data_IF_850494729881
#
_entry.id   IF_850494729881
#
_cell.length_a   1.000
_cell.length_b   1.000
_cell.length_c   1.000
_cell.angle_alpha   90.00
_cell.angle_beta   90.00
_cell.angle_gamma   90.00
#
_symmetry.space_group_name_H-M   'P 1'
#
loop_
_entity.id
_entity.type
_entity.pdbx_description
1 polymer ?
#
# COMPACT_ATOMS: atom_id res chain seq x y z
N UNK A 1 -15.00 -1.93 11.25
CA UNK A 1 -15.44 -1.71 9.86
C UNK A 1 -14.26 -2.59 8.89
N UNK A 2 -14.30 -3.01 7.97
CA UNK A 2 -13.71 -3.59 7.00
C UNK A 2 -13.02 -2.17 5.85
N UNK A 3 -11.61 -2.18 5.88
CA UNK A 3 -11.25 -1.39 4.70
C UNK A 3 -11.71 -1.50 3.48
N UNK A 4 -12.34 -0.91 2.80
CA UNK A 4 -12.61 -1.22 1.26
C UNK A 4 -12.02 -0.65 0.03
N UNK A 5 -11.62 -1.41 -0.56
CA UNK A 5 -10.43 -1.25 -1.38
C UNK A 5 -11.26 -0.62 -2.73
N UNK A 6 -11.01 0.26 -3.65
CA UNK A 6 -11.55 0.50 -5.06
C UNK A 6 -9.97 0.66 -6.09
N UNK A 7 -10.72 0.01 -6.78
CA UNK A 7 -9.45 -0.08 -8.35
C UNK A 7 -10.19 0.21 -9.21
N UNK A 8 -9.66 1.60 -9.46
CA UNK A 8 -9.82 2.40 -10.68
C UNK A 8 -9.06 1.99 -12.06
N UNK A 9 -9.54 0.95 -12.71
CA UNK A 9 -9.00 0.31 -14.19
C UNK A 9 -9.32 -1.02 -14.29
N UNK A 10 -9.70 -1.72 -15.39
CA UNK A 10 -9.87 -3.11 -15.65
C UNK A 10 -9.03 -3.57 -16.65
N UNK A 11 -7.82 -3.56 -16.10
CA UNK A 11 -6.40 -3.91 -17.00
C UNK A 11 -5.59 -5.05 -16.42
N UNK A 12 -4.48 -5.42 -16.78
CA UNK A 12 -3.52 -6.48 -16.29
C UNK A 12 -3.03 -5.99 -14.48
N UNK A 13 -2.67 -4.57 -14.90
CA UNK A 13 -2.36 -4.05 -13.31
C UNK A 13 -3.75 -3.88 -12.38
N UNK A 14 -4.73 -3.47 -12.50
CA UNK A 14 -5.92 -3.18 -12.27
C UNK A 14 -6.16 -4.75 -10.85
N UNK A 15 -6.14 -5.94 -12.32
CA UNK A 15 -6.58 -6.91 -11.89
C UNK A 15 -5.85 -7.45 -11.01
N UNK A 16 -4.16 -7.71 -11.19
CA UNK A 16 -3.39 -8.16 -10.36
C UNK A 16 -3.48 -7.44 -8.71
N UNK A 17 -3.72 -6.28 -8.93
CA UNK A 17 -4.08 -5.55 -7.42
C UNK A 17 -5.16 -5.92 -6.78
N UNK A 18 -6.20 -6.52 -7.49
CA UNK A 18 -7.20 -6.79 -6.96
C UNK A 18 -7.20 -7.93 -6.34
N UNK A 19 -6.82 -8.90 -7.64
CA UNK A 19 -6.49 -10.48 -6.35
C UNK A 19 -5.49 -10.35 -5.72
N UNK A 20 -4.40 -9.65 -5.35
CA UNK A 20 -3.73 -9.90 -4.44
C UNK A 20 -4.42 -8.93 -3.08
N UNK A 21 -4.75 -7.58 -3.01
CA UNK A 21 -5.45 -7.15 -2.36
C UNK A 21 -6.69 -7.93 -1.82
N UNK A 22 -7.28 -8.54 -2.28
CA UNK A 22 -8.61 -9.84 -1.77
C UNK A 22 -8.10 -10.41 -0.48
N UNK A 23 -7.03 -10.79 -0.56
CA UNK A 23 -6.38 -11.68 0.37
C UNK A 23 -6.73 -11.13 2.04
N UNK A 24 -6.42 -9.99 1.99
CA UNK A 24 -6.69 -8.98 2.98
C UNK A 24 -7.62 -8.42 2.80
N UNK A 25 -8.23 -7.64 2.00
CA UNK A 25 -9.34 -7.15 2.45
C UNK A 25 -10.57 -7.81 1.93
N UNK A 26 -11.57 -7.95 2.12
CA UNK A 26 -13.00 -8.53 1.90
C UNK A 26 -14.11 -7.74 0.80
N UNK A 27 -13.72 -6.45 0.94
CA UNK A 27 -14.67 -5.62 -0.10
C UNK A 27 -13.37 -5.01 -0.77
N UNK A 28 -13.37 -5.58 -2.22
CA UNK A 28 -12.73 -5.00 -3.27
C UNK A 28 -13.69 -5.09 -4.24
N UNK A 29 -13.88 -3.69 -5.17
CA UNK A 29 -14.57 -3.50 -5.84
C UNK A 29 -13.63 -2.78 -7.13
N UNK A 30 -14.05 -2.93 -8.65
CA UNK A 30 -12.98 -2.92 -9.73
C UNK A 30 -14.32 -1.91 -10.70
N UNK A 31 -13.25 -0.85 -10.84
CA UNK A 31 -13.91 0.12 -11.82
C UNK A 31 -13.66 0.22 -13.36
N UNK A 32 -14.35 0.06 -14.03
CA UNK A 32 -14.01 0.42 -15.79
C UNK A 32 -14.77 1.44 -16.35
N UNK A 33 -13.94 1.65 -17.01
CA UNK A 33 -14.53 3.27 -18.14
C UNK A 33 -15.41 2.27 -19.25
N UNK A 34 -15.08 1.13 -19.79
CA UNK A 34 -15.43 -0.07 -21.12
C UNK A 34 -16.39 -0.93 -20.23
N UNK A 35 -17.23 -1.29 -21.32
CA UNK A 35 -18.31 -1.95 -20.80
C UNK A 35 -17.69 -3.69 -20.65
N UNK A 36 -18.04 -4.15 -19.72
CA UNK A 36 -17.50 -5.74 -18.96
C UNK A 36 -17.89 -6.81 -19.60
N UNK A 37 -17.26 -7.58 -20.09
CA UNK A 37 -17.38 -8.88 -20.52
C UNK A 37 -18.07 -9.69 -19.44
N UNK A 38 -19.06 -10.60 -19.58
CA UNK A 38 -19.64 -11.19 -18.70
C UNK A 38 -18.75 -12.48 -17.94
N UNK A 39 -17.83 -12.68 -18.59
CA UNK A 39 -16.93 -13.65 -18.09
C UNK A 39 -15.93 -13.42 -17.03
N UNK A 40 -15.87 -12.22 -16.18
CA UNK A 40 -14.72 -11.92 -14.78
C UNK A 40 -15.63 -11.62 -13.55
N UNK A 41 -15.79 -12.87 -13.57
CA UNK A 41 -17.03 -13.08 -12.26
C UNK A 41 -16.19 -12.87 -10.65
N UNK A 42 -15.01 -12.63 -10.52
CA UNK A 42 -14.25 -12.74 -9.66
C UNK A 42 -14.32 -11.77 -8.65
N UNK A 43 -14.76 -10.72 -9.16
CA UNK A 43 -14.87 -9.31 -8.25
C UNK A 43 -16.21 -8.52 -8.60
N UNK A 44 -16.68 -7.58 -7.67
CA UNK A 44 -17.61 -6.69 -7.83
C UNK A 44 -16.91 -5.72 -8.99
N UNK A 45 -17.70 -5.23 -10.02
CA UNK A 45 -17.45 -4.64 -11.30
C UNK A 45 -18.54 -3.41 -10.90
N UNK A 46 -17.63 -2.01 -11.56
CA UNK A 46 -18.47 -0.98 -11.66
C UNK A 46 -18.35 -0.45 -13.03
N UNK A 47 -18.84 0.00 -13.50
CA UNK A 47 -18.89 1.01 -14.74
C UNK A 47 -18.62 2.39 -14.32
N UNK A 48 -18.36 3.14 -14.81
CA UNK A 48 -17.39 4.88 -14.51
C UNK A 48 -17.16 5.59 -15.74
N UNK A 49 -17.76 6.79 -15.62
CA UNK A 49 -17.10 7.67 -16.66
C UNK A 49 -16.34 8.96 -16.07
N UNK A 50 -15.39 9.51 -16.43
CA UNK A 50 -14.50 10.49 -15.93
C UNK A 50 -15.43 11.98 -15.31
N UNK A 51 -16.61 11.80 -15.90
CA UNK A 51 -17.87 13.01 -15.54
C UNK A 51 -18.37 12.90 -14.57
N UNK A 52 -18.26 11.62 -14.08
CA UNK A 52 -19.13 11.16 -12.70
C UNK A 52 -19.34 12.22 -11.33
N UNK A 53 -20.31 12.48 -10.86
CA UNK A 53 -20.28 13.19 -9.86
C UNK A 53 -19.81 11.77 -8.06
N UNK A 54 -18.37 12.11 -8.34
CA UNK A 54 -17.80 11.10 -7.39
C UNK A 54 -18.05 10.98 -6.02
N UNK A 55 -18.85 12.19 -5.27
CA UNK A 55 -19.58 12.36 -4.26
C UNK A 55 -20.50 10.89 -3.82
N UNK A 56 -21.26 10.38 -5.18
CA UNK A 56 -22.12 9.43 -4.78
C UNK A 56 -21.22 8.35 -4.38
N UNK A 57 -19.95 7.82 -4.42
CA UNK A 57 -19.19 6.86 -3.64
C UNK A 57 -19.28 6.96 -2.00
N UNK A 58 -19.63 8.17 -2.03
CA UNK A 58 -19.55 7.96 0.03
C UNK A 58 -21.31 7.75 0.15
N UNK A 59 -22.00 7.60 -0.61
CA UNK A 59 -23.01 6.88 -0.72
C UNK A 59 -23.14 5.49 -0.54
N UNK A 60 -22.20 4.67 -1.20
CA UNK A 60 -22.22 3.46 -1.13
C UNK A 60 -20.56 2.78 0.02
N UNK A 61 -20.11 3.58 0.30
CA UNK A 61 -18.45 3.54 1.05
C UNK A 61 -18.42 4.48 1.47
N UNK A 62 -17.74 3.64 2.70
CA UNK A 62 -17.38 4.65 3.48
C UNK A 62 -15.61 5.41 3.83
N UNK A 63 -15.57 6.35 3.03
CA UNK A 63 -14.38 7.03 2.75
C UNK A 63 -13.55 7.27 3.30
N UNK A 64 -13.56 7.10 4.67
CA UNK A 64 -12.77 7.46 5.78
C UNK A 64 -11.81 5.57 5.76
N UNK A 65 -12.52 4.52 5.88
CA UNK A 65 -11.91 3.03 5.64
C UNK A 65 -11.66 3.00 3.95
N UNK A 66 -11.29 3.52 3.19
CA UNK A 66 -11.34 3.15 1.55
C UNK A 66 -9.29 3.18 1.21
N UNK A 67 -8.96 2.42 0.48
CA UNK A 67 -8.12 2.58 -0.31
C UNK A 67 -8.28 2.39 -1.65
N UNK A 68 -8.25 3.65 -2.14
CA UNK A 68 -8.37 4.30 -3.89
C UNK A 68 -6.52 3.85 -4.56
N UNK A 69 -6.82 3.19 -5.54
CA UNK A 69 -5.84 2.53 -6.46
C UNK A 69 -6.32 3.15 -7.79
N UNK A 70 -5.46 4.12 -8.17
CA UNK A 70 -5.59 4.74 -9.88
C UNK A 70 -4.77 4.21 -10.53
N UNK A 71 -4.79 3.08 -11.93
CA UNK A 71 -4.44 2.33 -12.33
C UNK A 71 -4.96 2.43 -13.58
N UNK A 72 -5.88 3.37 -14.59
CA UNK A 72 -5.70 3.09 -16.34
C UNK A 72 -4.51 3.95 -16.65
N UNK A 73 -4.76 2.90 -18.08
CA UNK A 73 -3.33 2.88 -19.10
C UNK A 73 -2.93 4.01 -19.37
N UNK A 74 -4.53 5.10 -19.61
CA UNK A 74 -4.37 6.22 -20.03
C UNK A 74 -3.68 7.26 -18.89
N UNK A 75 -2.21 7.56 -19.21
CA UNK A 75 -2.00 8.51 -18.60
C UNK A 75 -2.80 9.84 -18.00
N UNK A 76 -2.70 10.33 -19.14
CA UNK A 76 -3.92 11.50 -19.14
C UNK A 76 -5.06 11.86 -18.01
N UNK A 77 -5.98 10.56 -18.43
CA UNK A 77 -6.76 9.83 -17.89
C UNK A 77 -6.88 9.50 -16.30
N UNK A 78 -5.60 9.07 -15.73
CA UNK A 78 -5.56 8.95 -14.96
C UNK A 78 -4.97 9.95 -13.74
N UNK A 79 -4.30 10.66 -14.44
CA UNK A 79 -4.08 11.92 -13.50
C UNK A 79 -5.19 12.75 -13.10
N UNK A 80 -6.10 13.10 -14.42
CA UNK A 80 -6.99 13.43 -14.41
C UNK A 80 -8.59 12.64 -13.67
N UNK A 81 -8.82 11.99 -13.16
CA UNK A 81 -9.39 10.75 -12.05
C UNK A 81 -8.07 10.91 -10.77
N UNK A 82 -7.34 11.13 -10.23
CA UNK A 82 -6.32 11.33 -9.39
C UNK A 82 -7.06 12.60 -8.78
N UNK A 83 -6.66 13.59 -9.34
CA UNK A 83 -7.13 15.34 -9.22
C UNK A 83 -9.11 15.26 -8.97
N UNK A 84 -9.23 14.63 -9.80
CA UNK A 84 -11.17 14.43 -9.35
C UNK A 84 -11.49 13.86 -8.12
N UNK A 85 -10.62 12.62 -7.61
CA UNK A 85 -11.00 11.82 -6.38
C UNK A 85 -10.72 12.49 -5.40
N UNK A 86 -9.57 13.84 -5.62
CA UNK A 86 -8.52 13.90 -4.52
C UNK A 86 -9.74 15.64 -4.04
N UNK A 87 -10.34 15.77 -5.12
CA UNK A 87 -10.94 17.09 -5.52
C UNK A 87 -12.17 17.01 -3.95
N UNK A 88 -13.17 16.13 -4.65
CA UNK A 88 -14.27 15.35 -3.56
C UNK A 88 -13.58 14.66 -2.50
N UNK A 89 -12.63 14.00 -2.02
CA UNK A 89 -12.49 13.52 -1.29
C UNK A 89 -10.88 13.45 -0.39
N UNK A 90 -10.70 14.49 0.37
CA UNK A 90 -9.51 14.95 1.32
C UNK A 90 -8.82 14.62 1.58
N UNK A 91 -9.22 13.54 2.55
CA UNK A 91 -8.55 12.49 3.50
C UNK A 91 -8.30 11.44 3.04
N UNK A 92 -9.11 10.48 1.64
CA UNK A 92 -8.82 9.32 1.01
C UNK A 92 -7.36 8.96 0.90
N UNK A 93 -7.02 7.63 0.83
CA UNK A 93 -5.73 7.28 0.53
C UNK A 93 -5.85 7.20 -0.95
N UNK A 94 -5.31 7.40 -1.79
CA UNK A 94 -4.89 7.47 -3.25
C UNK A 94 -3.51 6.66 -3.57
N UNK A 95 -3.55 5.67 -4.23
CA UNK A 95 -2.59 5.42 -4.50
C UNK A 95 -2.36 5.10 -6.39
N UNK A 96 -1.42 5.77 -6.75
CA UNK A 96 -1.94 6.02 -8.72
C UNK A 96 -0.51 4.87 -8.95
N UNK A 97 -0.65 4.46 -10.01
CA UNK A 97 0.12 3.63 -11.20
C UNK A 97 0.85 5.18 -11.79
N UNK A 98 2.42 5.50 -12.03
CA UNK A 98 3.34 6.05 -12.77
C UNK A 98 3.57 5.22 -13.86
N UNK A 99 3.64 5.60 -15.45
CA UNK A 99 4.42 5.06 -15.97
C UNK A 99 6.13 5.11 -16.03
N UNK A 100 5.94 6.75 -15.99
CA UNK A 100 7.72 6.90 -15.16
C UNK A 100 7.34 8.27 -14.68
N UNK A 101 9.08 8.70 -14.29
CA UNK A 101 9.03 9.80 -13.41
C UNK A 101 8.36 11.16 -13.43
N UNK A 102 8.04 11.06 -14.87
CA UNK A 102 7.90 12.79 -15.45
C UNK A 102 5.42 12.47 -14.70
N UNK A 103 5.29 11.68 -14.85
CA UNK A 103 3.82 11.00 -14.78
C UNK A 103 3.94 11.04 -13.01
N UNK A 104 4.69 10.26 -13.15
CA UNK A 104 4.96 10.24 -10.97
C UNK A 104 4.89 11.58 -10.51
N UNK A 105 5.37 12.84 -10.80
CA UNK A 105 5.09 13.95 -10.51
C UNK A 105 4.16 14.47 -10.59
N UNK A 106 3.32 14.68 -11.88
CA UNK A 106 1.84 15.11 -12.09
C UNK A 106 1.15 14.35 -11.16
N UNK A 107 1.07 13.16 -11.10
CA UNK A 107 -0.30 12.15 -9.89
C UNK A 107 0.92 13.13 -8.54
N UNK A 108 1.73 12.91 -8.33
CA UNK A 108 1.89 13.59 -7.08
C UNK A 108 1.35 14.83 -6.46
N UNK A 109 1.67 16.01 -7.57
CA UNK A 109 1.02 17.14 -7.31
C UNK A 109 -0.83 17.26 -7.84
N UNK A 110 -1.29 15.98 -8.81
CA UNK A 110 -2.63 15.64 -8.15
C UNK A 110 -3.37 15.30 -7.43
N UNK A 111 -2.43 14.86 -6.33
CA UNK A 111 -3.00 14.88 -4.86
C UNK A 111 -2.83 13.32 -4.61
N UNK A 112 -2.21 12.46 -5.32
CA UNK A 112 -1.91 11.21 -5.10
C UNK A 112 -1.29 11.12 -3.59
N UNK A 113 -1.76 9.84 -2.82
CA UNK A 113 -1.20 9.94 -1.09
C UNK A 113 -0.08 9.10 -1.70
N UNK A 114 0.27 8.44 -2.70
CA UNK A 114 1.19 7.42 -3.08
C UNK A 114 1.20 7.27 -4.48
N UNK A 115 2.55 7.45 -5.00
CA UNK A 115 2.56 6.87 -6.32
C UNK A 115 3.76 6.05 -6.67
N UNK A 116 3.25 4.82 -7.95
CA UNK A 116 4.20 3.73 -7.53
C UNK A 116 5.05 4.09 -9.26
N UNK A 117 6.15 4.41 -9.39
CA UNK A 117 6.32 4.20 -10.66
C UNK A 117 6.75 3.12 -10.94
N UNK A 118 5.95 2.20 -12.31
CA UNK A 118 6.30 0.83 -12.65
C UNK A 118 7.49 -0.02 -13.27
N UNK A 119 7.98 0.98 -14.40
CA UNK A 119 8.82 0.89 -15.03
C UNK A 119 10.43 1.04 -14.22
N UNK A 120 10.72 2.12 -13.64
CA UNK A 120 11.44 2.40 -12.15
C UNK A 120 11.58 1.38 -11.45
N UNK A 121 10.36 0.89 -10.71
CA UNK A 121 10.08 0.19 -9.74
C UNK A 121 10.73 -1.70 -10.11
N UNK A 122 10.21 -1.95 -11.50
CA UNK A 122 10.37 -2.74 -11.94
C UNK A 122 11.84 -2.81 -12.51
N UNK A 123 13.03 -2.14 -12.88
CA UNK A 123 14.55 -1.78 -13.03
C UNK A 123 14.86 -2.04 -11.44
N UNK A 124 14.72 -1.66 -10.94
CA UNK A 124 15.85 -1.41 -9.84
C UNK A 124 14.98 -2.92 -9.40
N UNK A 125 14.39 -3.68 -9.17
CA UNK A 125 14.11 -5.09 -8.77
C UNK A 125 15.02 -5.93 -9.27
N UNK A 126 14.87 -5.90 -10.59
CA UNK A 126 16.16 -6.81 -11.98
C UNK A 126 17.54 -6.26 -11.36
N UNK A 127 17.65 -5.38 -10.95
CA UNK A 127 19.31 -4.66 -11.17
C UNK A 127 19.51 -5.48 -9.60
N UNK A 128 18.94 -5.19 -8.83
CA UNK A 128 18.85 -6.16 -7.22
C UNK A 128 19.05 -7.38 -7.20
N UNK A 129 18.14 -7.89 -8.33
CA UNK A 129 18.26 -9.58 -8.75
C UNK A 129 19.33 -9.69 -8.94
N UNK A 130 20.61 -9.24 -10.22
CA UNK A 130 21.61 -9.07 -10.38
C UNK A 130 22.62 -8.99 -9.45
N UNK A 131 22.69 -8.21 -8.93
CA UNK A 131 23.88 -7.86 -8.02
C UNK A 131 23.66 -8.39 -6.75
N UNK A 132 22.50 -8.90 -6.34
CA UNK A 132 22.21 -9.63 -5.11
C UNK A 132 21.37 -10.69 -4.66
N UNK A 133 21.86 -11.47 -5.62
CA UNK A 133 20.62 -12.91 -6.19
C UNK A 133 20.42 -13.32 -4.62
N UNK A 134 21.36 -14.47 -4.18
CA UNK A 134 20.77 -14.51 -2.94
C UNK A 134 19.68 -13.80 -1.68
N UNK A 135 20.31 -12.20 -1.77
CA UNK A 135 19.40 -11.67 -0.86
C UNK A 135 17.58 -11.78 -1.45
N UNK A 136 17.91 -11.01 -2.56
CA UNK A 136 16.70 -11.13 -3.56
C UNK A 136 15.80 -12.03 -3.40
N UNK A 137 16.48 -13.63 -3.33
CA UNK A 137 15.97 -14.83 -3.47
C UNK A 137 14.79 -14.90 -1.97
N UNK A 138 15.70 -14.56 -1.15
CA UNK A 138 15.76 -15.14 0.54
C UNK A 138 14.48 -13.96 0.53
N UNK A 139 14.16 -12.68 0.77
CA UNK A 139 13.47 -11.63 0.09
C UNK A 139 11.87 -11.68 -0.02
N UNK A 140 12.42 -12.77 -1.80
CA UNK A 140 10.75 -12.83 -2.64
C UNK A 140 10.33 -14.35 -1.78
N UNK A 141 11.11 -15.50 -1.02
CA UNK A 141 10.64 -16.72 -0.36
C UNK A 141 9.79 -15.98 0.95
N UNK A 142 10.20 -14.87 1.64
CA UNK A 142 9.66 -14.47 2.86
C UNK A 142 8.38 -13.91 2.58
N UNK A 143 8.54 -12.78 1.68
CA UNK A 143 7.01 -11.94 1.21
C UNK A 143 6.41 -12.31 0.51
N UNK A 144 6.43 -13.57 -0.60
CA UNK A 144 5.79 -14.26 -1.68
C UNK A 144 5.24 -15.26 -1.49
N UNK A 145 6.18 -16.50 -1.24
CA UNK A 145 6.10 -18.02 -0.85
C UNK A 145 5.67 -18.36 0.86
N UNK A 146 5.14 -19.74 0.71
CA UNK A 146 5.22 -20.28 2.15
C UNK A 146 6.62 -20.63 2.90
N UNK A 147 6.76 -19.54 3.38
CA UNK A 147 8.57 -19.41 3.92
C UNK A 147 7.78 -19.53 5.30
N UNK A 148 8.14 -20.25 6.40
CA UNK A 148 8.23 -20.45 7.72
C UNK A 148 8.70 -19.34 8.38
N UNK A 149 9.22 -18.05 7.88
CA UNK A 149 9.76 -16.66 7.98
C UNK A 149 8.85 -15.81 7.47
N UNK A 150 8.10 -14.97 8.34
CA UNK A 150 6.88 -14.17 7.99
C UNK A 150 7.21 -12.45 8.52
N UNK A 151 7.13 -11.57 7.80
CA UNK A 151 7.23 -9.94 8.05
C UNK A 151 5.71 -9.67 8.56
N UNK A 152 5.97 -9.32 9.28
CA UNK A 152 4.74 -8.94 9.97
C UNK A 152 4.32 -7.20 10.82
N UNK A 153 3.88 -6.55 10.72
CA UNK A 153 3.67 -5.29 11.18
C UNK A 153 2.65 -5.76 12.49
N UNK A 154 2.66 -5.21 13.77
CA UNK A 154 2.29 -5.27 14.91
C UNK A 154 2.57 -3.85 15.39
N UNK A 155 0.99 -3.41 15.44
CA UNK A 155 0.94 -2.37 16.60
C UNK A 155 1.08 -2.29 18.02
N UNK A 156 1.78 -2.04 18.76
CA UNK A 156 1.75 -1.58 20.16
C UNK A 156 0.95 -1.01 21.00
N UNK A 157 -0.39 -2.04 21.36
CA UNK A 157 -1.23 -1.32 22.34
C UNK A 157 -1.04 -0.99 23.23
N UNK A 158 -0.05 -1.69 24.41
CA UNK A 158 0.11 -1.67 25.74
C UNK A 158 1.76 -1.81 26.10
N UNK A 159 2.28 -0.43 25.69
CA UNK A 159 3.81 -0.23 25.71
C UNK A 159 4.45 -0.18 27.22
N UNK A 160 3.67 -0.08 28.63
CA UNK A 160 3.65 -0.43 29.52
C UNK A 160 4.44 -1.84 29.91
N UNK A 161 4.30 -2.48 29.39
CA UNK A 161 4.58 -4.16 29.23
C UNK A 161 5.99 -4.09 28.95
N UNK A 162 6.48 -2.99 28.00
CA UNK A 162 7.75 -2.95 27.68
C UNK A 162 8.91 -1.96 28.77
N UNK A 163 8.34 -2.34 29.66
CA UNK A 163 8.86 -1.02 30.58
C UNK A 163 9.18 0.64 30.62
N UNK A 164 8.87 0.80 29.41
CA UNK A 164 9.75 2.39 29.02
C UNK A 164 11.24 1.84 28.70
N UNK A 165 11.63 0.66 27.85
CA UNK A 165 12.88 0.45 27.59
C UNK A 165 13.04 1.15 26.15
N UNK A 166 14.18 1.27 25.71
CA UNK A 166 14.85 1.57 24.43
C UNK A 166 14.80 0.40 23.38
N UNK A 167 14.38 0.57 22.44
CA UNK A 167 14.06 -0.77 21.33
C UNK A 167 15.59 -1.67 21.60
N UNK A 168 16.27 -0.93 21.46
CA UNK A 168 17.67 -1.53 21.76
C UNK A 168 17.98 -2.58 22.82
N UNK A 169 17.73 -1.95 24.10
CA UNK A 169 17.76 -2.70 25.01
C UNK A 169 16.78 -3.97 25.08
N UNK A 170 16.09 -4.27 24.45
CA UNK A 170 14.99 -5.17 24.78
C UNK A 170 15.70 -6.43 23.42
N UNK A 171 15.59 -7.84 24.40
CA UNK A 171 16.24 -8.54 23.95
C UNK A 171 15.02 -9.34 23.28
N UNK A 172 14.52 -8.97 22.28
CA UNK A 172 13.08 -9.26 20.95
C UNK A 172 13.13 -10.97 21.21
N UNK A 173 14.17 -11.56 20.45
CA UNK A 173 14.24 -12.92 20.52
C UNK A 173 13.94 -13.92 21.43
N UNK A 174 14.83 -13.22 22.77
CA UNK A 174 15.02 -14.81 23.51
C UNK A 174 13.31 -14.28 24.53
N UNK A 175 12.95 -13.37 24.45
CA UNK A 175 11.82 -12.51 25.51
C UNK A 175 10.40 -12.73 24.69
N UNK A 176 10.86 -12.16 23.22
CA UNK A 176 9.20 -12.35 22.40
C UNK A 176 9.07 -13.56 21.54
N UNK A 177 10.58 -14.23 21.53
CA UNK A 177 10.49 -15.16 20.20
C UNK A 177 10.36 -14.42 18.59
N UNK A 178 10.96 -13.26 18.35
CA UNK A 178 10.79 -12.35 16.96
C UNK A 178 11.91 -11.53 17.01
N UNK A 179 12.45 -11.42 15.67
CA UNK A 179 13.66 -10.27 14.95
C UNK A 179 12.64 -9.27 14.75
N UNK A 180 12.87 -8.66 15.19
CA UNK A 180 12.35 -6.65 14.87
C UNK A 180 13.35 -5.95 14.08
N UNK A 181 13.29 -5.40 13.05
CA UNK A 181 13.80 -4.83 12.15
C UNK A 181 13.85 -3.28 12.62
N UNK A 182 12.68 -2.91 12.46
CA UNK A 182 12.35 -1.64 12.90
C UNK A 182 10.83 -1.31 13.85
N UNK A 183 11.15 0.19 14.32
CA UNK A 183 9.84 0.92 14.52
C UNK A 183 9.56 1.61 14.01
N UNK A 184 8.01 1.55 13.79
CA UNK A 184 7.84 2.69 13.02
C UNK A 184 6.56 3.73 14.60
N UNK A 185 7.45 4.77 14.53
CA UNK A 185 6.31 5.89 15.60
C UNK A 185 5.64 7.04 14.96
N UNK A 186 4.29 7.46 15.37
CA UNK A 186 3.58 7.68 15.37
C UNK A 186 3.49 9.26 14.54
N UNK A 187 4.79 9.97 14.58
CA UNK A 187 5.16 11.07 13.81
C UNK A 187 5.34 10.42 12.46
N UNK A 188 5.11 9.25 12.07
CA UNK A 188 6.11 8.51 10.81
C UNK A 188 7.46 8.45 10.64
N UNK A 189 8.03 8.71 11.84
CA UNK A 189 9.58 8.44 11.94
C UNK A 189 9.85 6.86 12.10
N UNK A 190 11.32 6.29 12.06
CA UNK A 190 11.31 5.55 11.97
C UNK A 190 12.35 4.73 12.29
N UNK A 191 12.89 4.02 13.29
CA UNK A 191 14.07 3.79 13.80
C UNK A 191 14.91 2.24 13.53
N UNK A 192 15.65 1.75 12.86
CA UNK A 192 16.27 0.63 12.82
C UNK A 192 16.99 0.16 13.98
N UNK A 193 16.41 -0.70 14.92
CA UNK A 193 16.79 -1.76 16.39
C UNK A 193 18.80 -1.72 15.76
N UNK A 194 19.02 -1.97 14.80
CA UNK A 194 21.10 -1.79 15.35
C UNK A 194 21.28 -1.09 14.56
N UNK A 195 20.60 -0.16 14.72
CA UNK A 195 21.39 1.35 14.16
C UNK A 195 21.60 1.99 15.55
N UNK A 196 23.03 2.91 15.56
CA UNK A 196 23.19 3.61 16.57
C UNK A 196 22.58 4.81 17.34
N UNK A 197 21.58 4.79 16.45
CA UNK A 197 20.36 5.58 16.75
C UNK A 197 19.11 5.22 17.20
N UNK A 198 19.36 4.10 17.90
CA UNK A 198 18.02 3.16 18.70
C UNK A 198 18.08 2.95 19.57
N UNK A 199 18.48 4.18 20.44
CA UNK A 199 18.44 4.56 21.74
C UNK A 199 17.75 5.55 22.05
N UNK A 200 16.79 6.29 21.50
CA UNK A 200 16.74 8.10 21.16
C UNK A 200 15.20 7.93 21.49
N UNK A 201 14.77 6.99 21.10
CA UNK A 201 12.98 6.99 21.48
C UNK A 201 12.60 5.80 22.22
N UNK A 202 12.18 6.17 23.36
CA UNK A 202 11.19 5.02 23.93
C UNK A 202 10.02 4.37 22.66
N UNK A 203 9.95 3.48 23.05
CA UNK A 203 8.36 2.46 22.88
C UNK A 203 7.41 3.15 23.60
N UNK A 204 6.41 3.82 22.64
CA UNK A 204 5.00 4.13 22.63
C UNK A 204 4.14 3.25 22.39
N UNK A 205 2.45 3.58 22.84
CA UNK A 205 1.60 3.28 22.42
C UNK A 205 0.95 3.48 20.35
N UNK A 206 0.93 2.64 20.04
CA UNK A 206 0.47 3.19 18.59
C UNK A 206 1.67 3.20 17.72
N UNK A 207 3.00 2.96 18.40
CA UNK A 207 4.19 2.38 17.08
C UNK A 207 4.16 1.39 16.54
#
# INVERSE_FOLDING_TARGET
MSTGVLVFGNNEYGLEIAKNVQYKYSNVTIFSLDEIEDEMIDFHYEKFDLSDHWDELSETHDMKNVIIFCALKDEAKNIFLTISLRSAFKDVTIIALAKNNEDSNKLHMAGATKVIPIVETTANIITDMLKKPIVTEVLHDILYEDSPLRIIQVEIKNAERLGGEYPADINWSRDHGVLVLSILHQDGSHEFIYSSKAQHNVISNGD
#
